data_IF_952197942156
#
_entry.id   IF_952197942156
#
_cell.length_a   1.000
_cell.length_b   1.000
_cell.length_c   1.000
_cell.angle_alpha   90.00
_cell.angle_beta   90.00
_cell.angle_gamma   90.00
#
_symmetry.space_group_name_H-M   'P 1'
#
loop_
_entity.id
_entity.type
_entity.pdbx_description
1 polymer ?
#
# COMPACT_ATOMS: atom_id res chain seq x y z
N UNK A 1 -20.25 -45.62 -20.59
CA UNK A 1 -19.47 -45.79 -19.88
C UNK A 1 -18.12 -44.40 -20.13
N UNK A 2 -18.22 -43.91 -18.31
CA UNK A 2 -18.00 -42.48 -18.35
C UNK A 2 -16.61 -42.65 -18.66
N UNK A 3 -15.68 -41.83 -19.38
CA UNK A 3 -14.33 -41.54 -19.23
C UNK A 3 -14.18 -40.22 -18.68
N UNK A 4 -14.99 -40.47 -17.44
CA UNK A 4 -14.21 -39.34 -15.87
C UNK A 4 -13.23 -40.00 -15.67
N UNK A 5 -11.54 -40.10 -16.02
CA UNK A 5 -10.84 -41.19 -15.65
C UNK A 5 -10.12 -39.72 -14.79
N UNK A 6 -9.76 -39.92 -13.44
CA UNK A 6 -9.19 -39.54 -12.26
C UNK A 6 -7.84 -38.39 -13.18
N UNK A 7 -7.96 -37.07 -12.62
CA UNK A 7 -7.00 -36.32 -12.70
C UNK A 7 -6.72 -36.32 -10.93
N UNK A 8 -5.62 -37.46 -11.08
CA UNK A 8 -5.05 -36.76 -9.59
C UNK A 8 -4.13 -35.92 -10.03
N UNK A 9 -4.90 -34.77 -9.28
CA UNK A 9 -4.30 -33.59 -9.05
C UNK A 9 -3.24 -33.64 -8.17
N UNK A 10 -2.22 -32.90 -9.07
CA UNK A 10 -0.44 -32.90 -8.78
C UNK A 10 -0.83 -32.12 -7.57
N UNK A 11 0.22 -32.89 -6.25
CA UNK A 11 0.94 -31.83 -5.26
C UNK A 11 1.09 -30.62 -5.69
N UNK A 12 0.33 -29.86 -5.12
CA UNK A 12 0.66 -28.53 -5.08
C UNK A 12 2.46 -27.80 -4.29
N UNK A 13 3.11 -27.48 -5.62
CA UNK A 13 4.62 -27.23 -5.41
C UNK A 13 4.94 -25.95 -5.90
N UNK A 14 6.38 -25.44 -4.89
CA UNK A 14 6.85 -23.48 -5.25
C UNK A 14 7.09 -24.06 -6.13
N UNK A 15 7.76 -23.26 -7.24
CA UNK A 15 8.46 -23.90 -8.20
C UNK A 15 9.47 -22.16 -8.29
N UNK A 16 10.83 -22.80 -8.66
CA UNK A 16 11.83 -21.40 -8.98
C UNK A 16 11.97 -21.27 -9.77
N UNK A 17 10.93 -20.56 -10.59
CA UNK A 17 10.72 -20.11 -11.80
C UNK A 17 11.21 -18.19 -11.78
N UNK A 18 11.25 -17.77 -11.16
CA UNK A 18 11.38 -16.46 -11.21
C UNK A 18 12.98 -15.97 -10.06
N UNK A 19 14.03 -15.56 -11.10
CA UNK A 19 14.70 -14.49 -9.62
C UNK A 19 14.70 -13.01 -9.36
N UNK A 20 14.42 -12.63 -8.31
CA UNK A 20 13.62 -11.22 -8.20
C UNK A 20 14.95 -10.38 -7.15
N UNK A 21 15.25 -9.22 -8.18
CA UNK A 21 16.26 -8.68 -7.57
C UNK A 21 16.41 -7.08 -7.17
N UNK A 22 16.07 -6.37 -6.10
CA UNK A 22 15.97 -5.18 -5.73
C UNK A 22 17.11 -4.50 -5.86
N UNK A 23 16.08 -3.67 -6.51
CA UNK A 23 16.94 -2.24 -7.12
C UNK A 23 18.03 -1.72 -6.20
N UNK A 24 17.84 -2.03 -5.16
CA UNK A 24 18.73 -0.97 -3.89
C UNK A 24 19.97 -2.17 -4.14
N UNK A 25 19.90 -3.41 -3.62
CA UNK A 25 21.00 -4.50 -4.18
C UNK A 25 21.67 -4.40 -5.63
N UNK A 26 21.01 -4.34 -6.24
CA UNK A 26 21.73 -4.13 -7.90
C UNK A 26 22.80 -2.52 -7.33
N UNK A 27 22.62 -1.68 -7.03
CA UNK A 27 23.60 -0.52 -6.10
C UNK A 27 24.44 -0.95 -5.10
N UNK A 28 24.36 -2.24 -4.73
CA UNK A 28 25.62 -2.53 -3.84
C UNK A 28 26.39 -3.67 -4.74
N UNK A 29 26.14 -3.91 -5.81
CA UNK A 29 27.14 -5.05 -6.73
C UNK A 29 28.44 -4.21 -6.79
N UNK A 30 29.50 -5.07 -6.78
CA UNK A 30 31.05 -4.20 -6.76
C UNK A 30 31.04 -3.81 -8.21
N UNK A 31 31.51 -3.06 -8.28
CA UNK A 31 31.54 -2.48 -10.06
C UNK A 31 32.59 -2.90 -11.14
N UNK A 32 33.08 -4.01 -10.78
CA UNK A 32 33.61 -4.98 -11.75
C UNK A 32 32.74 -5.28 -12.72
N UNK A 33 31.32 -6.21 -11.70
CA UNK A 33 30.36 -6.85 -12.43
C UNK A 33 29.06 -6.35 -12.97
N UNK A 34 29.06 -4.82 -12.98
CA UNK A 34 28.20 -4.04 -13.29
C UNK A 34 27.64 -3.75 -14.39
N UNK A 35 29.25 -3.67 -15.67
CA UNK A 35 29.22 -3.39 -16.98
C UNK A 35 28.95 -5.05 -17.67
N UNK A 36 29.17 -6.56 -16.63
CA UNK A 36 29.47 -7.13 -17.43
C UNK A 36 28.15 -8.14 -17.08
N UNK A 37 27.18 -7.41 -16.12
CA UNK A 37 25.93 -8.37 -15.39
C UNK A 37 24.62 -7.35 -15.79
N UNK A 38 24.62 -6.16 -15.26
CA UNK A 38 23.53 -5.28 -14.86
C UNK A 38 23.68 -4.45 -15.92
N UNK A 39 24.12 -4.02 -16.60
CA UNK A 39 23.97 -3.07 -18.06
C UNK A 39 23.44 -4.16 -19.01
N UNK A 40 23.72 -5.13 -19.18
CA UNK A 40 23.38 -5.74 -20.37
C UNK A 40 21.80 -6.83 -19.96
N UNK A 41 21.51 -6.42 -18.69
CA UNK A 41 20.52 -7.25 -18.24
C UNK A 41 19.50 -5.94 -18.47
N UNK A 42 19.63 -4.89 -18.26
CA UNK A 42 18.70 -3.95 -18.29
C UNK A 42 18.64 -3.68 -19.64
N UNK A 43 19.79 -3.86 -20.80
CA UNK A 43 19.26 -3.38 -22.13
C UNK A 43 18.60 -4.79 -22.53
N UNK A 44 18.60 -5.84 -22.21
CA UNK A 44 17.17 -6.71 -22.64
C UNK A 44 15.95 -6.33 -21.62
N UNK A 45 16.06 -5.73 -20.68
CA UNK A 45 14.35 -4.87 -20.76
C UNK A 45 13.20 -5.08 -21.31
N UNK A 46 14.01 -4.24 -22.22
CA UNK A 46 13.29 -3.63 -23.51
C UNK A 46 12.84 -4.23 -24.54
N UNK A 47 13.20 -5.76 -24.55
CA UNK A 47 12.71 -7.30 -25.22
C UNK A 47 11.76 -7.70 -24.96
N UNK A 48 11.35 -8.11 -24.08
CA UNK A 48 10.92 -8.89 -22.79
C UNK A 48 9.63 -8.24 -22.04
N UNK A 49 8.78 -9.39 -22.20
CA UNK A 49 7.24 -8.82 -22.52
C UNK A 49 7.15 -8.63 -20.87
N UNK A 50 6.34 -7.03 -19.79
CA UNK A 50 6.13 -6.69 -19.00
C UNK A 50 5.21 -8.27 -18.50
N UNK A 51 5.51 -8.34 -17.31
CA UNK A 51 4.47 -9.05 -16.41
C UNK A 51 4.02 -8.26 -15.44
N UNK A 52 2.73 -8.42 -15.26
CA UNK A 52 1.92 -7.97 -13.88
C UNK A 52 1.96 -8.84 -12.87
N UNK A 53 2.94 -8.63 -11.72
CA UNK A 53 3.36 -9.18 -10.42
C UNK A 53 3.05 -8.55 -8.91
N UNK A 54 2.43 -9.84 -8.16
CA UNK A 54 2.70 -9.03 -6.69
C UNK A 54 3.79 -9.53 -6.44
N UNK A 55 4.91 -8.69 -5.77
CA UNK A 55 5.83 -9.80 -4.98
C UNK A 55 6.06 -9.83 -3.43
N UNK A 56 5.92 -10.39 -2.78
CA UNK A 56 6.13 -10.56 -1.26
C UNK A 56 7.43 -11.25 -0.98
N UNK A 57 7.75 -10.50 0.30
CA UNK A 57 9.55 -10.85 0.56
C UNK A 57 8.87 -11.97 1.88
N UNK A 58 9.86 -12.65 1.79
CA UNK A 58 9.93 -13.89 2.80
C UNK A 58 9.96 -13.44 4.48
N UNK A 59 10.33 -12.14 4.87
CA UNK A 59 10.68 -11.92 6.03
C UNK A 59 8.96 -10.62 6.56
N UNK A 60 8.34 -10.68 5.22
CA UNK A 60 6.80 -10.05 5.30
C UNK A 60 5.76 -10.98 6.37
N UNK A 61 5.12 -10.22 6.96
CA UNK A 61 4.45 -11.36 7.71
C UNK A 61 2.66 -12.14 6.72
N UNK A 62 3.06 -11.39 5.54
CA UNK A 62 1.65 -12.06 4.96
C UNK A 62 2.36 -13.25 3.95
N UNK A 63 3.82 -13.51 3.89
CA UNK A 63 4.29 -14.02 3.16
C UNK A 63 3.62 -15.80 3.03
N UNK A 64 3.54 -16.44 4.21
CA UNK A 64 3.12 -17.60 4.55
C UNK A 64 1.57 -17.67 4.33
N UNK A 65 1.09 -16.88 4.75
CA UNK A 65 -0.57 -16.37 4.84
C UNK A 65 -1.03 -16.46 3.09
N UNK A 66 -0.22 -15.51 2.55
CA UNK A 66 -0.47 -15.63 1.08
C UNK A 66 -0.08 -17.44 0.34
N UNK A 67 0.54 -17.90 0.11
CA UNK A 67 1.07 -18.98 -0.06
C UNK A 67 -0.05 -20.12 0.76
N UNK A 68 -0.29 -19.73 1.69
CA UNK A 68 -1.53 -20.85 2.13
C UNK A 68 -3.11 -20.51 1.20
N UNK A 69 -3.35 -18.92 0.84
CA UNK A 69 -4.91 -19.13 0.39
C UNK A 69 -4.41 -19.11 -1.27
N UNK A 70 -3.19 -19.19 -1.65
CA UNK A 70 -3.18 -19.39 -3.11
C UNK A 70 -2.90 -21.19 -3.22
N UNK A 71 -2.33 -21.81 -2.32
CA UNK A 71 -2.15 -23.50 -1.92
C UNK A 71 -3.58 -23.71 -1.97
N UNK A 72 -4.75 -23.38 -1.13
CA UNK A 72 -6.25 -23.60 -1.20
C UNK A 72 -6.99 -23.22 -2.22
N UNK A 73 -6.39 -22.33 -2.90
CA UNK A 73 -6.88 -21.87 -4.12
C UNK A 73 -6.80 -22.84 -5.25
N UNK A 74 -5.43 -22.92 -5.23
CA UNK A 74 -4.73 -24.20 -6.50
C UNK A 74 -5.60 -25.53 -6.17
N UNK A 75 -6.06 -25.64 -4.94
CA UNK A 75 -6.22 -27.70 -4.30
C UNK A 75 -8.06 -27.19 -4.46
N UNK A 76 -8.36 -25.91 -4.95
CA UNK A 76 -9.85 -26.04 -5.03
C UNK A 76 -10.68 -26.18 -3.80
N UNK A 77 -9.61 -25.82 -2.33
CA UNK A 77 -10.12 -25.45 -0.98
C UNK A 77 -10.84 -24.31 -1.14
N UNK A 78 -12.19 -24.04 -0.23
CA UNK A 78 -12.73 -23.19 -0.02
C UNK A 78 -11.47 -22.05 0.68
N UNK A 79 -11.51 -21.20 -0.18
CA UNK A 79 -10.71 -19.74 0.42
C UNK A 79 -10.75 -19.10 2.26
N UNK A 80 -10.13 -19.73 2.74
CA UNK A 80 -10.39 -19.13 4.32
C UNK A 80 -9.99 -17.75 4.06
N UNK A 81 -10.68 -16.45 3.56
CA UNK A 81 -10.40 -14.92 3.93
C UNK A 81 -9.74 -15.14 5.09
N UNK A 82 -8.94 -14.64 5.49
CA UNK A 82 -8.73 -14.49 7.06
C UNK A 82 -10.20 -13.48 7.41
N UNK A 83 -10.80 -14.08 7.65
CA UNK A 83 -11.80 -13.13 9.41
C UNK A 83 -10.13 -13.38 10.22
N UNK A 84 -11.22 -11.62 10.06
CA UNK A 84 -9.70 -10.86 11.26
C UNK A 84 -10.51 -11.38 12.83
N UNK A 85 -9.63 -11.66 13.91
CA UNK A 85 -10.12 -11.74 15.21
C UNK A 85 -12.14 -11.33 15.39
N UNK A 86 -12.80 -12.59 15.27
CA UNK A 86 -14.12 -11.75 15.64
C UNK A 86 -14.13 -10.95 16.65
N UNK A 87 -14.88 -9.79 15.51
CA UNK A 87 -15.04 -8.26 16.41
C UNK A 87 -16.00 -8.77 17.54
N UNK A 88 -16.30 -8.41 18.69
CA UNK A 88 -17.23 -8.42 19.14
C UNK A 88 -18.11 -7.12 19.22
N UNK A 89 -19.49 -7.43 18.62
CA UNK A 89 -20.29 -6.80 18.44
C UNK A 89 -20.77 -6.33 20.26
N UNK A 90 -20.97 -4.87 20.71
CA UNK A 90 -21.60 -4.78 21.64
C UNK A 90 -22.71 -3.82 21.53
N UNK A 91 -23.27 -3.91 20.36
CA UNK A 91 -24.71 -3.53 20.44
C UNK A 91 -25.50 -3.67 18.63
N UNK A 92 -26.31 -4.11 18.52
CA UNK A 92 -26.97 -4.13 17.20
C UNK A 92 -28.02 -3.73 17.16
N UNK A 93 -28.38 -2.65 15.65
CA UNK A 93 -30.18 -1.79 15.77
C UNK A 93 -30.49 -2.41 14.77
N UNK A 94 -31.70 -2.48 14.22
CA UNK A 94 -32.13 -2.28 12.89
C UNK A 94 -33.06 -0.71 13.06
N UNK A 95 -33.20 -0.04 11.56
CA UNK A 95 -33.81 1.15 11.66
C UNK A 95 -35.49 0.45 11.67
N UNK A 96 -36.21 1.17 12.29
CA UNK A 96 -37.48 0.96 11.76
C UNK A 96 -38.26 1.86 11.67
N UNK A 97 -39.74 2.28 11.15
CA UNK A 97 -40.58 3.03 10.28
C UNK A 97 -41.28 4.05 11.75
N UNK A 98 -41.40 4.92 12.58
CA UNK A 98 -41.93 5.49 13.47
C UNK A 98 -43.22 5.97 13.39
N UNK A 99 -43.52 5.82 12.18
CA UNK A 99 -45.14 6.30 11.38
C UNK A 99 -45.29 7.62 11.39
N UNK A 100 -43.92 8.46 11.62
CA UNK A 100 -44.07 9.75 11.02
C UNK A 100 -43.42 10.17 10.11
N UNK A 101 -42.40 9.09 9.48
CA UNK A 101 -41.93 9.57 8.36
C UNK A 101 -40.36 9.46 8.81
N UNK A 102 -39.99 9.17 10.10
CA UNK A 102 -38.88 9.24 10.59
C UNK A 102 -38.17 7.68 10.42
N UNK A 103 -37.36 7.07 11.02
CA UNK A 103 -36.54 6.16 11.24
C UNK A 103 -36.16 6.28 12.96
N UNK A 104 -36.61 5.16 13.43
CA UNK A 104 -35.75 4.84 14.99
C UNK A 104 -34.71 3.85 15.08
N UNK A 105 -34.36 3.64 15.53
CA UNK A 105 -33.44 2.54 16.23
C UNK A 105 -34.18 1.54 17.12
N UNK A 106 -34.77 0.55 16.64
CA UNK A 106 -34.80 -0.86 17.26
C UNK A 106 -33.65 -1.77 17.49
N UNK A 107 -32.82 -1.21 18.87
CA UNK A 107 -32.00 -2.31 19.70
C UNK A 107 -32.28 -3.60 19.72
N UNK A 108 -31.77 -4.46 18.72
CA UNK A 108 -31.78 -6.24 18.42
C UNK A 108 -31.21 -6.76 19.75
N UNK A 109 -29.90 -6.01 20.04
CA UNK A 109 -28.98 -6.87 21.75
C UNK A 109 -28.02 -5.77 22.34
N UNK A 110 -27.88 -5.76 23.60
CA UNK A 110 -26.69 -5.48 24.55
C UNK A 110 -26.08 -6.24 24.85
N UNK A 111 -24.82 -6.48 24.06
CA UNK A 111 -23.87 -7.51 24.85
C UNK A 111 -23.96 -8.86 24.18
N UNK A 112 -24.58 -8.94 23.31
CA UNK A 112 -24.79 -10.87 22.47
C UNK A 112 -24.82 -10.97 21.00
N UNK A 113 -24.82 -12.00 20.50
CA UNK A 113 -24.51 -12.40 19.13
C UNK A 113 -25.87 -12.40 18.96
N UNK A 114 -26.06 -11.48 17.59
CA UNK A 114 -27.31 -11.83 16.57
C UNK A 114 -27.08 -12.12 15.41
N UNK A 115 -28.13 -12.63 14.46
CA UNK A 115 -28.25 -13.18 13.13
C UNK A 115 -28.47 -12.51 12.33
N UNK A 116 -27.45 -11.75 11.61
CA UNK A 116 -27.75 -10.69 10.30
C UNK A 116 -28.38 -11.43 9.10
N UNK A 117 -29.59 -10.79 8.35
CA UNK A 117 -30.16 -10.96 7.48
C UNK A 117 -29.51 -10.32 6.29
N UNK A 118 -29.64 -11.05 4.43
CA UNK A 118 -29.21 -9.97 3.33
C UNK A 118 -30.38 -8.57 3.71
N UNK A 119 -29.55 -7.51 3.65
CA UNK A 119 -30.42 -6.11 3.51
C UNK A 119 -30.10 -5.72 5.03
N UNK A 120 -29.85 -5.96 5.78
CA UNK A 120 -29.69 -5.12 6.91
C UNK A 120 -28.19 -4.48 7.26
N UNK A 121 -28.07 -3.04 7.32
CA UNK A 121 -26.88 -2.53 7.57
C UNK A 121 -26.33 -2.33 8.96
N UNK A 122 -25.26 -2.59 9.19
CA UNK A 122 -24.93 -2.72 10.72
C UNK A 122 -23.54 -1.49 10.30
N UNK A 123 -23.40 -1.15 11.60
CA UNK A 123 -22.93 -0.34 12.32
C UNK A 123 -21.76 -0.76 13.37
N UNK A 124 -20.46 -0.61 12.62
CA UNK A 124 -19.51 -1.11 13.58
C UNK A 124 -18.47 -0.09 13.83
N UNK A 125 -17.82 0.07 15.02
CA UNK A 125 -16.87 1.32 15.53
C UNK A 125 -15.87 0.23 15.60
N UNK A 126 -15.13 0.14 15.29
CA UNK A 126 -13.40 -0.59 15.63
C UNK A 126 -12.82 -0.19 16.45
N UNK A 127 -12.41 1.04 17.11
CA UNK A 127 -11.64 1.10 18.37
C UNK A 127 -12.01 2.76 18.69
N UNK A 128 -12.76 2.87 19.25
CA UNK A 128 -13.13 3.81 20.22
C UNK A 128 -14.41 3.97 21.20
N UNK A 129 -13.23 3.62 22.23
CA UNK A 129 -14.51 3.12 23.64
C UNK A 129 -15.26 4.43 24.40
N UNK A 130 -15.31 5.72 23.33
CA UNK A 130 -15.34 6.57 24.03
C UNK A 130 -16.41 7.62 23.16
N UNK A 131 -16.99 6.70 21.92
CA UNK A 131 -17.74 7.27 20.86
C UNK A 131 -19.00 7.27 21.52
N UNK A 132 -19.67 6.75 22.32
CA UNK A 132 -21.03 6.42 22.96
C UNK A 132 -20.85 7.42 23.99
N UNK A 133 -21.35 8.47 24.05
CA UNK A 133 -22.04 9.16 25.16
C UNK A 133 -22.81 8.00 26.76
N UNK A 134 -22.72 8.81 27.62
CA UNK A 134 -23.27 7.88 28.81
C UNK A 134 -24.72 7.38 28.49
N UNK A 135 -25.23 7.79 27.85
CA UNK A 135 -26.99 7.67 27.09
C UNK A 135 -26.95 6.42 26.21
N UNK A 136 -25.67 6.20 25.75
CA UNK A 136 -25.46 5.54 24.61
C UNK A 136 -25.89 5.76 23.18
N UNK A 137 -25.68 7.04 22.64
CA UNK A 137 -25.78 7.80 21.67
C UNK A 137 -24.46 8.42 21.20
N UNK A 138 -24.03 8.10 19.91
CA UNK A 138 -22.52 8.28 18.68
C UNK A 138 -23.00 9.11 17.66
N UNK A 139 -22.66 10.01 17.12
CA UNK A 139 -22.74 10.80 15.88
C UNK A 139 -22.31 9.85 14.52
N UNK A 140 -22.76 9.26 14.25
CA UNK A 140 -22.49 8.23 12.86
C UNK A 140 -22.03 8.96 11.51
N UNK A 141 -20.72 9.77 11.08
CA UNK A 141 -20.63 10.18 9.70
C UNK A 141 -20.84 9.44 8.44
N UNK A 142 -22.21 9.45 7.97
CA UNK A 142 -22.39 9.11 6.82
C UNK A 142 -20.94 8.71 5.56
N UNK A 143 -20.94 8.07 4.89
CA UNK A 143 -19.46 7.81 3.98
C UNK A 143 -19.40 9.05 3.10
N UNK A 144 -17.88 9.49 3.56
CA UNK A 144 -17.65 10.73 2.64
C UNK A 144 -18.33 10.72 0.96
N UNK A 145 -18.68 11.96 0.79
CA UNK A 145 -19.44 12.26 -0.45
C UNK A 145 -17.97 11.76 -1.47
N UNK A 146 -18.56 11.16 -2.42
CA UNK A 146 -17.35 10.27 -3.64
C UNK A 146 -16.96 11.35 -4.44
N UNK A 147 -17.67 12.79 -4.45
CA UNK A 147 -17.37 13.88 -4.87
C UNK A 147 -16.51 14.54 -4.57
N UNK A 148 -16.63 14.84 -3.08
CA UNK A 148 -15.52 15.15 -2.31
C UNK A 148 -14.09 14.21 -2.04
N UNK A 149 -14.28 12.85 -2.22
CA UNK A 149 -13.01 11.59 -1.90
C UNK A 149 -12.34 12.18 -3.04
N UNK A 150 -12.96 12.40 -4.36
CA UNK A 150 -12.13 12.49 -5.78
C UNK A 150 -11.47 13.88 -5.91
N UNK A 151 -12.39 14.72 -5.05
CA UNK A 151 -11.80 16.28 -5.37
C UNK A 151 -10.70 16.36 -4.33
N UNK A 152 -10.35 15.89 -3.18
CA UNK A 152 -9.18 15.64 -2.50
C UNK A 152 -8.07 15.05 -2.86
N UNK A 153 -8.51 13.89 -3.90
CA UNK A 153 -7.88 12.81 -4.45
C UNK A 153 -6.84 13.96 -5.66
N UNK A 154 -7.72 14.41 -5.91
CA UNK A 154 -7.09 15.75 -7.25
C UNK A 154 -5.93 16.55 -6.89
N UNK A 155 -6.31 16.84 -5.58
CA UNK A 155 -5.77 18.17 -4.41
C UNK A 155 -4.75 17.47 -4.54
N UNK A 156 -4.97 16.06 -3.58
CA UNK A 156 -2.90 15.48 -3.22
C UNK A 156 -2.49 15.16 -4.97
N UNK A 157 -2.95 14.78 -5.70
CA UNK A 157 -2.05 14.25 -6.56
C UNK A 157 -1.30 15.58 -7.51
N UNK A 158 -2.04 16.75 -7.14
CA UNK A 158 -1.28 18.43 -7.83
C UNK A 158 -0.39 18.58 -6.62
N UNK A 159 -0.53 19.18 -5.36
CA UNK A 159 0.02 18.88 -4.56
C UNK A 159 1.62 17.61 -4.63
N UNK A 160 1.71 16.92 -4.53
CA UNK A 160 2.44 15.97 -5.05
C UNK A 160 3.23 16.48 -6.08
N UNK A 161 3.10 16.90 -7.18
CA UNK A 161 2.99 17.05 -8.48
C UNK A 161 4.30 18.45 -8.18
N UNK A 162 3.68 19.31 -7.98
CA UNK A 162 4.33 20.80 -7.29
C UNK A 162 5.62 20.47 -6.25
N UNK A 163 5.19 19.62 -5.04
CA UNK A 163 5.94 19.43 -4.46
C UNK A 163 7.46 18.70 -4.87
N UNK A 164 7.56 18.03 -6.22
CA UNK A 164 8.63 17.17 -6.89
C UNK A 164 9.31 17.95 -8.10
N UNK A 165 8.14 19.11 -8.14
CA UNK A 165 9.25 20.41 -8.85
C UNK A 165 9.66 21.07 -8.14
N UNK A 166 9.30 21.73 -7.11
CA UNK A 166 10.16 22.27 -6.09
C UNK A 166 11.67 21.56 -5.87
N UNK A 167 11.50 20.19 -5.73
CA UNK A 167 12.52 19.67 -4.87
C UNK A 167 13.66 19.49 -6.29
N UNK A 168 12.89 19.47 -7.36
CA UNK A 168 13.62 19.63 -8.45
C UNK A 168 14.72 21.25 -8.66
N UNK A 169 13.59 22.28 -8.62
CA UNK A 169 14.21 23.71 -8.34
C UNK A 169 15.36 23.69 -6.89
N UNK A 170 15.13 22.93 -6.20
CA UNK A 170 16.17 23.40 -4.77
C UNK A 170 17.71 22.41 -5.26
N UNK A 171 17.30 21.53 -6.21
CA UNK A 171 18.51 20.78 -6.30
C UNK A 171 19.56 21.61 -7.49
N UNK A 172 18.38 22.09 -8.85
CA UNK A 172 19.33 22.74 -9.12
C UNK A 172 19.95 24.35 -8.80
N UNK A 173 19.07 24.99 -7.69
CA UNK A 173 19.89 25.93 -7.21
C UNK A 173 21.15 25.72 -6.28
N UNK A 174 20.67 24.86 -5.71
CA UNK A 174 21.99 23.88 -4.69
C UNK A 174 23.75 23.80 -5.63
N UNK A 175 23.13 23.35 -6.95
CA UNK A 175 24.23 22.95 -8.11
C UNK A 175 25.06 24.05 -8.35
N UNK A 176 23.81 24.90 -8.69
CA UNK A 176 24.77 26.51 -8.93
C UNK A 176 25.07 26.87 -7.62
N UNK A 177 24.73 27.15 -6.46
CA UNK A 177 25.64 27.32 -5.37
C UNK A 177 26.70 26.63 -4.93
N UNK A 178 26.94 25.66 -5.10
CA UNK A 178 28.75 24.71 -5.54
C UNK A 178 29.15 24.91 -6.08
N UNK A 179 28.97 25.76 -7.54
CA UNK A 179 29.72 26.44 -8.46
C UNK A 179 30.33 27.49 -8.59
N UNK A 180 29.49 28.35 -7.92
CA UNK A 180 29.81 29.77 -7.26
C UNK A 180 30.64 29.51 -6.54
N UNK A 181 30.24 28.93 -5.66
CA UNK A 181 30.89 28.83 -4.47
C UNK A 181 32.73 27.94 -4.59
N UNK A 182 32.79 27.47 -5.55
CA UNK A 182 34.31 26.38 -6.35
C UNK A 182 35.01 27.48 -6.64
N UNK A 183 34.16 28.94 -8.35
CA UNK A 183 35.13 29.98 -7.99
C UNK A 183 35.17 31.28 -7.58
N UNK A 184 34.38 30.86 -6.20
CA UNK A 184 34.71 32.98 -4.80
C UNK A 184 36.22 31.84 -4.44
N UNK A 185 36.48 30.18 -4.00
CA UNK A 185 37.56 29.73 -3.44
C UNK A 185 38.62 30.23 -4.25
N UNK A 186 38.20 29.49 -5.91
CA UNK A 186 39.36 29.24 -6.59
C UNK A 186 40.22 30.95 -6.96
N UNK A 187 39.27 32.18 -6.82
CA UNK A 187 39.84 33.37 -6.91
C UNK A 187 40.39 33.90 -5.75
N UNK A 188 39.87 33.39 -4.85
CA UNK A 188 40.82 33.76 -3.27
C UNK A 188 42.05 33.27 -2.73
N UNK A 189 42.22 31.78 -3.56
CA UNK A 189 43.60 31.40 -3.68
C UNK A 189 44.98 32.43 -4.59
N UNK A 190 44.25 32.78 -5.86
CA UNK A 190 45.02 33.55 -6.34
C UNK A 190 45.76 35.04 -6.53
N UNK A 191 44.76 35.65 -5.26
CA UNK A 191 44.49 36.84 -4.69
C UNK A 191 46.21 36.80 -3.66
N UNK A 192 46.60 35.85 -3.34
CA UNK A 192 47.44 35.38 -2.35
C UNK A 192 48.74 35.07 -2.86
N UNK A 193 49.14 35.20 -4.03
CA UNK A 193 49.88 34.87 -4.85
C UNK A 193 50.78 36.42 -5.10
N UNK A 194 50.19 37.47 -5.40
CA UNK A 194 50.66 38.92 -5.60
C UNK A 194 51.52 39.76 -4.30
N UNK A 195 51.09 39.19 -3.57
CA UNK A 195 51.22 40.43 -2.27
C UNK A 195 53.18 39.95 -1.81
N UNK A 196 54.07 39.76 -2.07
CA UNK A 196 55.72 40.29 -1.58
C UNK A 196 55.75 40.85 -2.74
N UNK A 197 56.36 42.58 -1.97
CA UNK A 197 56.95 43.06 -2.50
C UNK A 197 58.31 43.17 -1.53
N UNK A 198 59.64 43.23 -2.61
CA UNK A 198 60.72 43.02 -1.87
C UNK A 198 60.90 44.40 -1.04
#
# INVERSE_FOLDING_TARGET
MNHLSQMASEPFKREDRYIVIKRSDLANVPVNYRSTLVEPMLSLLSHLPSRECLVIESDWPEYEPTWTAIKARVMGEPAEQPQGEPIMLTAVATLVDDGDGGLEASWLLVGGTAELFAGMTLLVAENAPDLCQEDGSAEVYTHADPGEVERLRQMNREGVAELEDRKQEIYALRTQLGELKKGLESQAVEGTEQGEPS
#
